data_IF_029535546000
#
_entry.id   IF_029535546000
#
_cell.length_a   1.000
_cell.length_b   1.000
_cell.length_c   1.000
_cell.angle_alpha   90.00
_cell.angle_beta   90.00
_cell.angle_gamma   90.00
#
_symmetry.space_group_name_H-M   'P 1'
#
loop_
_entity.id
_entity.type
_entity.pdbx_description
1 polymer ?
#
# COMPACT_ATOMS: atom_id res chain seq x y z
N UNK A 1 -0.44 -10.42 -22.83
CA UNK A 1 -0.31 -9.05 -22.36
C UNK A 1 -0.40 -9.24 -20.95
N UNK A 2 -0.25 -8.05 -20.25
CA UNK A 2 -0.12 -8.12 -18.70
C UNK A 2 -0.54 -7.11 -18.50
N UNK A 3 -0.79 -7.13 -17.12
CA UNK A 3 -1.84 -5.96 -16.17
C UNK A 3 -1.12 -4.72 -16.15
N UNK A 4 -1.82 -3.66 -15.65
CA UNK A 4 -0.92 -2.39 -15.86
C UNK A 4 -1.23 -1.98 -14.09
N UNK A 5 -0.25 -1.74 -13.50
CA UNK A 5 -0.74 -1.22 -11.56
C UNK A 5 -0.75 0.20 -12.31
N UNK A 6 -2.29 1.09 -11.16
CA UNK A 6 -2.24 2.13 -11.95
C UNK A 6 -2.63 2.23 -10.08
N UNK A 7 -2.64 3.86 -9.70
CA UNK A 7 -2.24 4.44 -8.31
C UNK A 7 -3.64 5.46 -8.45
N UNK A 8 -4.39 5.12 -7.41
CA UNK A 8 -5.68 5.90 -7.20
C UNK A 8 -5.05 7.41 -6.18
N UNK A 9 -5.80 8.23 -6.30
CA UNK A 9 -5.53 9.38 -5.27
C UNK A 9 -5.61 9.18 -3.98
N UNK A 10 -4.55 9.27 -3.42
CA UNK A 10 -4.38 9.32 -2.17
C UNK A 10 -3.41 8.41 -1.86
N UNK A 11 -2.82 7.49 -2.78
CA UNK A 11 -1.58 6.18 -2.65
C UNK A 11 -0.53 7.09 -2.49
N UNK A 12 -0.36 8.08 -3.47
CA UNK A 12 1.03 8.47 -3.01
C UNK A 12 1.76 9.17 -1.53
N UNK A 13 -0.10 10.35 -1.19
CA UNK A 13 0.28 10.49 0.19
C UNK A 13 0.47 9.30 1.13
N UNK A 14 -0.50 8.32 1.23
CA UNK A 14 -0.19 7.31 2.10
C UNK A 14 1.57 6.27 1.90
N UNK A 15 1.91 6.72 1.09
CA UNK A 15 3.70 6.71 0.88
C UNK A 15 4.62 7.78 1.71
N UNK A 16 4.08 8.83 1.25
CA UNK A 16 4.78 9.84 2.52
C UNK A 16 4.43 9.60 3.91
N UNK A 17 3.11 9.30 4.02
CA UNK A 17 2.94 9.25 5.39
C UNK A 17 3.95 7.48 6.19
N UNK A 18 3.97 6.87 5.70
CA UNK A 18 4.68 5.71 5.73
C UNK A 18 6.43 5.73 6.00
N UNK A 19 7.03 6.87 4.52
CA UNK A 19 8.18 7.31 4.93
C UNK A 19 8.20 7.97 6.26
N UNK A 20 7.43 9.11 6.38
CA UNK A 20 7.34 9.79 7.73
C UNK A 20 7.51 8.93 8.97
N UNK A 21 6.65 8.21 8.78
CA UNK A 21 6.65 7.23 10.24
C UNK A 21 7.68 6.48 10.44
N UNK A 22 8.28 5.61 9.24
CA UNK A 22 9.84 4.77 9.20
C UNK A 22 11.09 5.52 9.36
N UNK A 23 11.07 6.96 9.36
CA UNK A 23 12.17 7.78 9.49
C UNK A 23 11.65 8.18 11.00
N UNK A 24 10.84 8.61 11.55
CA UNK A 24 10.35 8.74 12.73
C UNK A 24 11.13 7.55 13.85
N UNK A 25 10.36 5.85 13.61
CA UNK A 25 10.86 5.21 14.39
C UNK A 25 12.74 4.55 13.93
N UNK A 26 12.86 5.38 12.66
CA UNK A 26 14.54 5.25 12.89
C UNK A 26 15.76 5.45 13.68
N UNK A 27 14.80 7.24 13.36
CA UNK A 27 15.85 8.05 14.58
C UNK A 27 15.13 7.90 16.15
N UNK A 28 14.20 7.39 16.50
CA UNK A 28 14.39 6.68 17.96
C UNK A 28 14.49 5.68 18.24
N UNK A 29 14.88 4.80 17.62
CA UNK A 29 15.89 3.03 17.59
C UNK A 29 17.18 4.17 18.06
N UNK A 30 18.17 5.38 17.13
CA UNK A 30 18.81 5.44 17.45
C UNK A 30 19.96 6.23 16.52
N UNK A 31 19.09 5.32 15.17
CA UNK A 31 20.09 5.84 13.83
C UNK A 31 20.35 7.70 13.60
N UNK A 32 21.81 7.69 13.47
CA UNK A 32 21.51 9.17 12.73
C UNK A 32 20.71 9.76 11.68
N UNK A 33 20.28 11.06 11.77
CA UNK A 33 19.11 11.40 10.87
C UNK A 33 19.21 11.41 9.29
N UNK A 34 20.75 11.34 8.88
CA UNK A 34 20.74 11.17 7.37
C UNK A 34 20.94 9.72 7.08
N UNK A 35 20.92 8.62 8.16
CA UNK A 35 20.73 6.90 7.88
C UNK A 35 19.15 6.88 7.72
N UNK A 36 18.75 7.46 8.72
CA UNK A 36 17.31 7.38 9.16
C UNK A 36 16.07 7.81 7.55
N UNK A 37 16.88 8.86 7.31
CA UNK A 37 16.21 9.34 5.97
C UNK A 37 16.50 8.35 5.14
N UNK A 38 17.69 7.75 4.38
CA UNK A 38 18.21 6.47 3.57
C UNK A 38 17.60 5.47 3.86
N UNK A 39 17.30 4.78 5.21
CA UNK A 39 16.45 3.76 5.39
C UNK A 39 15.01 3.93 4.55
N UNK A 40 14.14 4.98 5.60
CA UNK A 40 13.38 5.17 4.84
C UNK A 40 12.57 5.54 3.98
N UNK A 41 13.45 6.03 3.04
CA UNK A 41 13.60 6.09 1.35
C UNK A 41 13.66 4.44 1.06
N UNK A 42 14.55 3.77 1.04
CA UNK A 42 15.20 2.76 0.89
C UNK A 42 13.76 1.43 0.57
N UNK A 43 13.00 1.60 2.35
CA UNK A 43 11.95 0.93 2.41
C UNK A 43 10.63 1.27 1.53
N UNK A 44 10.67 2.63 1.33
CA UNK A 44 9.66 3.00 0.53
C UNK A 44 9.60 2.20 -0.93
N UNK A 45 10.77 2.76 -0.70
CA UNK A 45 10.95 1.92 -2.80
C UNK A 45 11.08 0.19 -2.84
N UNK A 46 11.27 -0.43 -1.73
CA UNK A 46 10.78 -1.40 -1.57
C UNK A 46 8.88 -1.75 -1.44
N UNK A 47 8.61 -1.15 -0.62
CA UNK A 47 7.16 -0.94 -0.94
C UNK A 47 6.58 -0.60 -2.32
N UNK A 48 6.98 0.17 -2.84
CA UNK A 48 6.75 0.48 -4.20
C UNK A 48 7.18 -0.79 -5.22
N UNK A 49 8.02 -1.35 -5.36
CA UNK A 49 8.39 -2.53 -6.22
C UNK A 49 7.29 -3.72 -6.06
N UNK A 50 6.94 -3.70 -4.43
CA UNK A 50 6.47 -5.44 -4.19
C UNK A 50 4.51 -4.59 -4.77
N UNK A 51 4.05 -3.25 -5.03
CA UNK A 51 3.10 -2.82 -5.43
C UNK A 51 2.98 -3.30 -7.03
N UNK A 52 4.06 -2.70 -7.78
CA UNK A 52 4.10 -2.95 -8.84
C UNK A 52 4.35 -4.61 -9.19
N UNK A 53 4.96 -5.36 -8.83
CA UNK A 53 4.74 -6.67 -9.01
C UNK A 53 3.33 -7.58 -8.85
N UNK A 54 2.23 -6.50 -8.48
CA UNK A 54 1.07 -7.64 -8.09
C UNK A 54 0.61 -7.26 -9.50
N UNK A 55 1.35 -6.58 -10.91
CA UNK A 55 0.63 -7.03 -11.91
C UNK A 55 1.05 -8.34 -12.86
N UNK A 56 1.96 -9.16 -11.58
CA UNK A 56 2.17 -10.42 -12.24
C UNK A 56 0.90 -11.54 -11.71
N UNK A 57 0.47 -11.00 -10.69
CA UNK A 57 -0.32 -12.06 -10.04
C UNK A 57 -1.70 -11.45 -9.58
N UNK A 58 -2.55 -10.82 -10.49
CA UNK A 58 -3.49 -9.50 -10.05
C UNK A 58 -4.38 -10.08 -9.20
N UNK A 59 -4.70 -11.64 -8.83
CA UNK A 59 -6.15 -11.85 -8.00
C UNK A 59 -5.22 -12.94 -7.11
N UNK A 60 -4.27 -12.31 -6.20
CA UNK A 60 -3.31 -12.44 -5.42
C UNK A 60 -4.21 -11.89 -4.31
N UNK A 61 -4.35 -12.40 -2.52
CA UNK A 61 -4.86 -11.52 -1.53
C UNK A 61 -6.32 -12.35 -0.93
N UNK A 62 -6.56 -11.73 -0.30
CA UNK A 62 -8.21 -11.86 0.33
C UNK A 62 -8.95 -10.71 -0.27
N UNK A 63 -9.87 -11.08 -1.15
CA UNK A 63 -11.46 -10.80 -0.97
C UNK A 63 -12.23 -9.84 0.57
N UNK A 64 -12.55 -9.34 0.27
CA UNK A 64 -12.95 -8.10 1.53
C UNK A 64 -14.18 -7.78 0.87
N UNK A 65 -15.65 -8.60 0.51
CA UNK A 65 -16.93 -8.12 -0.20
C UNK A 65 -17.23 -7.15 1.10
N UNK A 66 -17.31 -7.70 2.54
CA UNK A 66 -17.99 -6.73 3.55
C UNK A 66 -17.76 -5.47 3.67
N UNK A 67 -16.56 -5.12 2.91
CA UNK A 67 -16.14 -3.48 2.41
C UNK A 67 -17.13 -2.85 0.91
N UNK A 68 -16.58 -3.91 0.11
CA UNK A 68 -16.97 -3.46 -1.06
C UNK A 68 -16.76 -4.93 -1.94
N UNK A 69 -17.78 -4.68 -2.77
CA UNK A 69 -17.17 -6.06 -3.76
C UNK A 69 -16.51 -6.18 -5.04
N UNK A 70 -15.44 -7.32 -4.72
CA UNK A 70 -14.07 -6.94 -5.81
C UNK A 70 -12.95 -6.09 -5.39
N UNK A 71 -13.16 -5.83 -4.04
CA UNK A 71 -11.70 -5.34 -3.46
C UNK A 71 -11.18 -6.72 -3.07
N UNK A 72 -9.81 -6.45 -3.02
CA UNK A 72 -8.63 -7.45 -2.58
C UNK A 72 -7.78 -6.64 -1.65
N UNK A 73 -7.21 -7.31 -0.40
CA UNK A 73 -5.86 -6.51 -0.13
C UNK A 73 -4.86 -7.81 0.34
N UNK A 74 -4.03 -7.50 0.02
CA UNK A 74 -2.59 -8.34 0.41
C UNK A 74 -1.48 -7.78 1.14
N UNK A 75 -0.83 -8.35 2.56
CA UNK A 75 0.09 -7.97 3.20
C UNK A 75 1.07 -8.59 2.64
N UNK A 76 2.25 -7.31 2.00
CA UNK A 76 4.06 -7.92 1.92
C UNK A 76 4.41 -7.10 2.49
N UNK A 77 5.21 -7.86 3.47
CA UNK A 77 6.30 -7.01 4.73
C UNK A 77 5.51 -6.32 5.06
N UNK A 78 4.72 -5.89 6.09
CA UNK A 78 3.98 -4.96 6.67
C UNK A 78 3.47 -4.08 6.36
N UNK A 79 3.53 -4.00 4.78
CA UNK A 79 2.79 -3.21 3.69
C UNK A 79 1.32 -4.13 3.61
N UNK A 80 0.27 -3.24 3.63
CA UNK A 80 -0.75 -3.68 3.45
C UNK A 80 -1.55 -3.05 2.01
N UNK A 81 -1.63 -3.71 0.78
CA UNK A 81 -2.28 -3.00 0.03
C UNK A 81 -3.63 -3.39 -0.66
N UNK A 82 -4.67 -2.57 -0.69
CA UNK A 82 -6.19 -2.44 -0.88
C UNK A 82 -5.84 -2.34 -2.35
N UNK A 83 -6.68 -3.09 -3.20
CA UNK A 83 -6.69 -2.58 -5.12
C UNK A 83 -7.89 -3.46 -5.31
N UNK A 84 -8.30 -3.14 -6.67
CA UNK A 84 -9.31 -4.23 -7.51
C UNK A 84 -8.75 -4.22 -8.93
N UNK A 85 -9.29 -5.35 -9.19
CA UNK A 85 -8.81 -5.43 -10.93
C UNK A 85 -10.02 -5.32 -11.95
N UNK A 86 -9.09 -4.81 -12.29
CA UNK A 86 -10.26 -4.28 -13.69
C UNK A 86 -9.94 -5.37 -14.70
N UNK A 87 -10.59 -6.43 -14.51
CA UNK A 87 -10.47 -7.06 -15.99
C UNK A 87 -10.38 -6.71 -17.27
N UNK A 88 -11.24 -6.07 -17.63
CA UNK A 88 -11.85 -5.66 -19.16
C UNK A 88 -10.58 -4.20 -19.44
N UNK A 89 -9.89 -3.68 -18.33
CA UNK A 89 -8.69 -2.95 -18.99
C UNK A 89 -7.85 -3.73 -18.72
N UNK A 90 -7.20 -4.32 -18.11
CA UNK A 90 -5.89 -5.10 -17.25
C UNK A 90 -5.63 -4.53 -16.63
N UNK A 91 -6.15 -3.46 -15.63
CA UNK A 91 -5.51 -2.62 -14.44
C UNK A 91 -6.09 -3.23 -13.02
N UNK A 92 -4.54 -3.15 -12.23
CA UNK A 92 -4.82 -3.57 -10.85
C UNK A 92 -4.93 -2.06 -10.40
N UNK A 93 -6.09 -1.15 -9.81
CA UNK A 93 -6.44 -0.09 -9.37
C UNK A 93 -5.76 -0.32 -7.58
N UNK A 94 -4.54 0.44 -7.22
CA UNK A 94 -4.02 0.35 -6.04
C UNK A 94 -5.41 1.76 -5.36
N UNK A 95 -6.18 1.59 -4.54
CA UNK A 95 -7.07 2.03 -3.51
C UNK A 95 -6.19 2.80 -2.68
N UNK A 96 -5.32 2.12 -1.98
CA UNK A 96 -4.74 2.59 -0.13
C UNK A 96 -3.14 1.54 -0.30
N UNK A 97 -2.71 2.10 0.52
CA UNK A 97 -1.15 1.30 0.94
C UNK A 97 -1.76 2.01 2.62
N UNK A 98 -1.27 0.74 3.43
CA UNK A 98 -0.72 1.41 5.23
C UNK A 98 0.18 0.04 5.31
N UNK A 99 0.71 0.77 6.51
CA UNK A 99 1.72 -0.15 7.32
C UNK A 99 0.62 -0.60 8.17
N UNK A 100 1.55 -1.67 8.75
CA UNK A 100 1.66 -2.80 10.07
C UNK A 100 1.17 -2.16 11.13
N UNK A 101 0.52 -1.89 12.27
CA UNK A 101 0.30 -1.54 13.33
C UNK A 101 -0.94 -0.10 13.06
N UNK A 102 -1.55 0.42 11.94
CA UNK A 102 -2.23 1.08 11.83
C UNK A 102 -4.21 0.03 11.54
N UNK A 103 -4.78 1.03 12.12
CA UNK A 103 -6.21 0.28 11.82
C UNK A 103 -6.87 0.49 10.37
N UNK A 104 -6.07 -0.49 9.39
CA UNK A 104 -6.30 -0.02 7.78
C UNK A 104 -7.56 -0.55 7.64
N UNK A 105 -7.90 -1.39 8.25
CA UNK A 105 -9.83 -1.51 8.07
C UNK A 105 -11.04 -0.45 7.71
N UNK A 106 -10.20 0.18 9.11
CA UNK A 106 -11.19 1.55 9.65
C UNK A 106 -10.68 2.17 8.30
N UNK A 107 -9.35 2.81 7.67
CA UNK A 107 -8.70 3.99 7.17
C UNK A 107 -9.05 3.77 5.76
N UNK A 108 -9.51 2.02 5.26
CA UNK A 108 -10.07 2.01 3.65
C UNK A 108 -11.39 2.15 4.33
N UNK A 109 -12.32 1.94 5.54
CA UNK A 109 -13.64 1.97 5.09
C UNK A 109 -13.78 3.98 5.06
N UNK A 110 -13.05 4.68 5.44
CA UNK A 110 -13.29 5.91 5.24
C UNK A 110 -12.49 6.34 3.77
N UNK A 111 -11.21 5.70 3.34
CA UNK A 111 -11.03 6.32 1.82
C UNK A 111 -12.38 5.87 1.36
N UNK A 112 -12.78 5.09 0.86
CA UNK A 112 -14.08 4.54 0.58
C UNK A 112 -15.19 5.68 0.68
N UNK A 113 -15.48 6.33 1.74
CA UNK A 113 -16.58 7.28 2.11
C UNK A 113 -17.50 6.28 2.86
N UNK A 114 -16.95 5.13 3.52
CA UNK A 114 -18.29 4.15 4.24
C UNK A 114 -18.37 3.75 5.40
N UNK A 115 -17.54 5.18 6.39
CA UNK A 115 -17.88 5.47 7.31
C UNK A 115 -18.93 5.60 8.29
#
# INVERSE_FOLDING_TARGET
>A
MGFKVVRAAGVDTDLELINDHLFESYVDLGDPISEAVDRAAARVRSIETDMEALMHSPYQGTLSPQITPGLRHVTKDKAIFYFEVDNVRQIVLILAVFFSGQDHEQRILERLGRT
#
